data_IF_827840537606
#
_entry.id   IF_827840537606
#
_cell.length_a   1.000
_cell.length_b   1.000
_cell.length_c   1.000
_cell.angle_alpha   90.00
_cell.angle_beta   90.00
_cell.angle_gamma   90.00
#
_symmetry.space_group_name_H-M   'P 1'
#
loop_
_entity.id
_entity.type
_entity.pdbx_description
1 polymer ?
#
# COMPACT_ATOMS: atom_id res chain seq x y z
N UNK A 1 9.13 -0.40 6.80
CA UNK A 1 8.59 -1.92 6.27
C UNK A 1 7.96 -2.58 7.01
N UNK A 2 6.49 -2.84 6.68
CA UNK A 2 5.15 -2.85 7.67
C UNK A 2 4.72 -4.20 7.04
N UNK A 3 4.24 -5.44 6.71
CA UNK A 3 4.00 -6.56 6.02
C UNK A 3 2.39 -6.80 6.66
N UNK A 4 1.42 -6.91 6.10
CA UNK A 4 -0.08 -7.78 6.58
C UNK A 4 -0.37 -8.68 5.28
N UNK A 5 -0.21 -9.83 5.58
CA UNK A 5 -0.71 -11.34 5.26
C UNK A 5 -2.34 -11.65 5.23
N UNK A 6 -3.10 -11.76 4.00
CA UNK A 6 -4.65 -11.78 3.86
C UNK A 6 -4.67 -13.24 3.32
N UNK A 7 -6.02 -13.47 3.33
CA UNK A 7 -5.97 -15.19 2.89
C UNK A 7 -5.79 -15.69 1.33
N UNK A 8 -5.94 -14.66 0.56
CA UNK A 8 -5.10 -15.05 -0.86
C UNK A 8 -3.94 -14.39 -1.06
N UNK A 9 -3.44 -13.33 -0.33
CA UNK A 9 -2.92 -12.01 -1.03
C UNK A 9 -1.78 -11.27 0.43
N UNK A 10 -0.43 -10.87 -0.13
CA UNK A 10 0.14 -10.29 1.22
C UNK A 10 0.13 -8.83 1.00
N UNK A 11 0.33 -7.98 1.64
CA UNK A 11 0.06 -6.44 1.44
C UNK A 11 1.49 -5.92 2.49
N UNK A 12 2.54 -5.45 1.48
CA UNK A 12 3.19 -4.98 2.24
C UNK A 12 3.32 -3.23 2.18
N UNK A 13 4.31 -2.53 2.90
CA UNK A 13 4.30 -1.06 2.71
C UNK A 13 5.45 -0.85 1.59
N UNK A 14 4.95 0.68 1.27
CA UNK A 14 5.80 -0.09 -0.26
C UNK A 14 5.92 1.65 -0.31
N UNK A 15 6.74 2.26 -1.39
CA UNK A 15 6.99 3.68 -1.76
C UNK A 15 6.93 4.09 -3.57
N UNK A 16 6.59 4.69 -3.96
CA UNK A 16 7.13 5.03 -5.13
C UNK A 16 7.63 6.54 -5.25
N UNK A 17 8.47 6.37 -6.12
CA UNK A 17 9.75 7.64 -6.05
C UNK A 17 8.87 8.68 -6.96
N UNK A 18 7.92 9.88 -6.84
CA UNK A 18 7.46 10.56 -8.40
C UNK A 18 8.46 11.09 -8.74
N UNK A 19 8.01 11.89 -10.00
CA UNK A 19 8.76 11.80 -10.98
C UNK A 19 9.05 13.41 -10.91
N UNK A 20 8.31 14.15 -10.46
CA UNK A 20 8.83 15.74 -10.09
C UNK A 20 9.51 15.87 -9.13
N UNK A 21 10.30 14.51 -8.25
CA UNK A 21 11.04 14.11 -7.41
C UNK A 21 10.04 14.38 -5.41
N UNK A 22 10.33 13.78 -5.02
CA UNK A 22 9.91 13.12 -3.44
C UNK A 22 9.29 11.46 -4.05
N UNK A 23 8.24 11.08 -3.04
CA UNK A 23 8.33 10.00 -2.92
C UNK A 23 6.57 9.89 -2.40
N UNK A 24 5.53 8.89 -3.26
CA UNK A 24 4.44 8.74 -2.34
C UNK A 24 3.85 7.34 -1.77
N UNK A 25 3.66 7.26 -0.55
CA UNK A 25 3.44 6.26 -0.17
C UNK A 25 2.32 5.66 -0.99
N UNK A 26 2.61 4.14 -0.83
CA UNK A 26 2.39 2.71 -1.69
C UNK A 26 2.16 1.66 -0.35
N UNK A 27 0.91 0.41 -1.32
CA UNK A 27 1.03 -0.81 -0.31
C UNK A 27 1.37 -1.37 -1.84
N UNK A 28 2.05 -2.48 -1.55
CA UNK A 28 2.74 -3.77 -2.55
C UNK A 28 1.55 -4.90 -2.39
N UNK A 29 0.71 -5.00 -3.26
CA UNK A 29 -0.36 -6.00 -2.86
C UNK A 29 0.55 -7.31 -3.75
N UNK A 30 0.54 -8.59 -3.39
CA UNK A 30 1.06 -9.83 -3.83
C UNK A 30 -0.27 -10.91 -3.61
N UNK A 31 -0.27 -11.67 -4.35
CA UNK A 31 -0.88 -12.85 -4.77
C UNK A 31 -0.55 -13.57 -4.02
N UNK A 32 -0.57 -14.68 -3.08
CA UNK A 32 -0.01 -15.27 -2.50
C UNK A 32 0.37 -17.06 -3.33
N UNK A 33 -0.64 -17.04 -4.36
CA UNK A 33 -0.46 -17.95 -5.40
C UNK A 33 0.65 -17.97 -6.34
N UNK A 34 1.14 -16.90 -6.25
CA UNK A 34 2.42 -16.56 -7.08
C UNK A 34 2.82 -16.04 -8.54
N UNK A 35 0.79 -16.45 -8.74
CA UNK A 35 0.87 -16.10 -10.08
C UNK A 35 0.59 -14.71 -10.97
N UNK A 36 1.71 -13.73 -10.62
CA UNK A 36 1.54 -12.00 -11.02
C UNK A 36 2.52 -11.29 -10.56
N UNK A 37 2.99 -10.60 -11.23
CA UNK A 37 3.56 -9.32 -10.67
C UNK A 37 2.80 -8.48 -9.60
N UNK A 38 3.30 -8.38 -8.58
CA UNK A 38 3.03 -7.51 -7.04
C UNK A 38 2.60 -5.98 -8.02
N UNK A 39 1.06 -5.67 -7.22
CA UNK A 39 0.71 -4.22 -7.66
C UNK A 39 0.46 -3.65 -6.37
N UNK A 40 1.21 -2.24 -7.28
CA UNK A 40 1.25 -0.94 -6.64
C UNK A 40 0.24 -0.12 -6.41
N UNK A 41 -0.30 -0.33 -4.96
CA UNK A 41 -1.49 0.85 -5.08
C UNK A 41 -0.95 2.14 -4.13
N UNK A 42 -0.78 3.32 -4.87
CA UNK A 42 -0.46 4.37 -4.24
C UNK A 42 -1.57 4.88 -3.82
N UNK A 43 -0.94 5.14 -2.01
CA UNK A 43 -2.18 5.79 -1.34
C UNK A 43 -2.15 7.10 -0.73
N UNK A 44 -2.89 8.19 -0.16
CA UNK A 44 -2.08 9.31 -0.11
C UNK A 44 -2.87 10.23 -0.87
N UNK A 45 -3.02 9.76 -2.31
CA UNK A 45 -3.10 10.25 -3.88
C UNK A 45 -2.88 11.79 -3.20
N UNK A 46 -1.90 12.66 -4.14
CA UNK A 46 -1.92 14.24 -4.00
C UNK A 46 -1.16 14.53 -2.60
N UNK A 47 -0.39 13.72 -2.03
CA UNK A 47 0.76 13.81 -0.43
C UNK A 47 1.83 13.09 -1.37
N UNK A 48 3.08 13.98 -1.26
CA UNK A 48 4.29 13.51 -1.65
C UNK A 48 5.19 13.41 -0.16
N UNK A 49 5.58 12.95 0.05
CA UNK A 49 6.74 13.15 0.84
C UNK A 49 8.08 13.13 0.36
N UNK A 50 9.12 13.98 1.49
CA UNK A 50 10.56 14.54 0.73
C UNK A 50 11.43 13.62 0.98
N UNK A 51 11.23 12.33 1.71
CA UNK A 51 12.20 11.25 2.16
C UNK A 51 11.59 9.90 2.11
N UNK A 52 12.52 8.95 1.81
CA UNK A 52 11.87 7.68 1.81
C UNK A 52 11.05 6.73 3.05
N UNK A 53 11.61 7.29 4.16
CA UNK A 53 11.66 6.93 5.58
C UNK A 53 10.02 7.13 5.56
N UNK A 54 9.75 8.09 5.08
CA UNK A 54 8.47 9.20 5.78
C UNK A 54 7.38 8.67 4.67
N UNK A 55 7.88 8.48 3.65
CA UNK A 55 6.57 7.69 2.82
C UNK A 55 6.10 6.03 2.95
N UNK A 56 7.58 5.41 3.83
CA UNK A 56 6.81 3.97 4.32
C UNK A 56 6.85 4.31 5.67
N UNK A 57 6.81 5.32 6.43
CA UNK A 57 6.16 5.08 7.57
C UNK A 57 4.40 5.76 7.77
N UNK A 58 4.17 6.42 6.77
CA UNK A 58 2.71 6.84 6.19
C UNK A 58 2.19 5.76 5.46
N UNK A 59 2.80 4.92 4.53
CA UNK A 59 3.00 3.38 4.11
C UNK A 59 2.31 2.44 5.32
N UNK A 60 3.17 2.25 6.23
CA UNK A 60 2.80 1.65 7.16
C UNK A 60 1.43 1.58 8.08
N UNK A 61 1.45 3.01 8.57
CA UNK A 61 0.58 3.54 9.43
C UNK A 61 -1.00 3.32 8.11
N UNK A 62 -1.09 3.23 6.74
CA UNK A 62 -2.22 3.05 5.96
C UNK A 62 -2.29 1.57 6.01
N UNK A 63 -1.20 0.42 6.12
CA UNK A 63 -1.51 -0.74 5.98
C UNK A 63 -1.55 -1.18 7.12
N UNK A 64 -1.63 -0.91 8.82
CA UNK A 64 -1.97 -1.26 9.88
C UNK A 64 -4.17 -1.09 9.86
N UNK A 65 -4.07 0.04 9.06
CA UNK A 65 -5.74 0.47 8.92
C UNK A 65 -6.27 0.20 8.26
N UNK A 66 -5.66 -1.26 7.01
CA UNK A 66 -6.17 -1.52 5.68
C UNK A 66 -6.84 -3.07 6.69
N UNK A 67 -8.45 -2.74 5.88
CA UNK A 67 -9.20 -3.72 6.35
C UNK A 67 -9.05 -5.46 5.93
N UNK A 68 -8.85 -5.47 4.40
CA UNK A 68 -8.88 -6.68 3.87
C UNK A 68 -7.82 -6.24 2.03
N UNK A 69 -7.95 -7.07 1.55
CA UNK A 69 -7.50 -7.07 0.46
C UNK A 69 -8.19 -7.73 -0.34
N UNK A 70 -9.29 -7.67 -1.56
CA UNK A 70 -10.15 -8.32 -2.82
C UNK A 70 -9.46 -9.31 -3.31
N UNK A 71 -10.19 -10.19 -4.11
CA UNK A 71 -9.57 -11.56 -4.58
C UNK A 71 -8.87 -10.45 -6.01
N UNK A 72 -9.24 -9.33 -6.18
CA UNK A 72 -8.47 -8.85 -7.31
C UNK A 72 -6.94 -7.37 -7.25
N UNK A 73 -7.23 -7.62 -5.69
CA UNK A 73 -6.04 -7.09 -5.00
C UNK A 73 -6.03 -5.69 -4.62
N UNK A 74 -7.39 -5.58 -4.77
CA UNK A 74 -7.81 -3.86 -4.05
C UNK A 74 -8.03 -3.67 -2.44
N UNK A 75 -7.76 -2.69 -2.07
CA UNK A 75 -7.44 -2.03 -0.98
C UNK A 75 -8.64 -1.74 -0.70
N UNK A 76 -9.51 -2.87 0.65
CA UNK A 76 -10.21 -2.91 1.22
C UNK A 76 -10.26 -1.57 2.53
N UNK A 77 -10.89 -0.64 2.48
CA UNK A 77 -10.24 0.36 3.85
C UNK A 77 -12.11 0.16 4.16
N UNK A 78 -11.84 0.44 5.69
CA UNK A 78 -12.93 0.65 6.92
C UNK A 78 -13.78 2.47 6.17
N UNK A 79 -14.06 2.34 5.43
CA UNK A 79 -15.12 3.23 4.87
C UNK A 79 -15.54 3.99 6.47
N UNK A 80 -15.22 5.19 6.94
CA UNK A 80 -16.21 5.49 7.59
C UNK A 80 -17.22 6.34 7.22
N UNK A 81 -18.36 5.17 7.42
CA UNK A 81 -19.88 5.45 7.03
C UNK A 81 -19.98 7.11 7.40
N UNK A 82 -20.08 8.06 6.59
CA UNK A 82 -20.65 9.00 7.16
C UNK A 82 -22.22 9.60 6.33
#
# INVERSE_FOLDING_TARGET
MARKEFAHHEAVSALVREEEGGYSAAIAVKALDGMGAPRFHKILEGQTFKTASDADDAAAVQLERLLDVDEEGQLAWATAAN
#
